data_IF_537606416375
#
_entry.id   IF_537606416375
#
_cell.length_a   1.000
_cell.length_b   1.000
_cell.length_c   1.000
_cell.angle_alpha   90.00
_cell.angle_beta   90.00
_cell.angle_gamma   90.00
#
_symmetry.space_group_name_H-M   'P 1'
#
loop_
_entity.id
_entity.type
_entity.pdbx_description
1 polymer ?
#
# COMPACT_ATOMS: atom_id res chain seq x y z
N UNK A 1 2.08 44.82 1.14
CA UNK A 1 3.85 44.77 1.42
C UNK A 1 3.87 43.75 2.51
N UNK A 2 4.65 43.01 2.21
CA UNK A 2 5.53 41.56 2.78
C UNK A 2 4.70 41.12 3.89
N UNK A 3 4.63 39.64 3.69
CA UNK A 3 4.15 38.58 4.51
C UNK A 3 5.37 38.13 5.47
N UNK A 4 6.09 38.61 7.16
CA UNK A 4 6.53 38.03 7.62
C UNK A 4 6.49 36.47 7.90
N UNK A 5 7.54 35.48 7.08
CA UNK A 5 7.49 34.40 7.31
C UNK A 5 8.68 34.25 8.62
N UNK A 6 8.16 33.53 10.05
CA UNK A 6 8.62 33.10 11.24
C UNK A 6 9.30 32.15 10.79
N UNK A 7 10.83 31.84 11.52
CA UNK A 7 12.16 31.15 11.62
C UNK A 7 11.51 30.17 11.50
N UNK A 8 11.41 28.40 11.05
CA UNK A 8 11.17 27.31 11.53
C UNK A 8 11.98 26.85 12.07
N UNK A 9 12.27 26.13 13.20
CA UNK A 9 12.86 25.63 14.24
C UNK A 9 14.01 24.92 13.56
N UNK A 10 15.45 25.20 13.81
CA UNK A 10 16.74 24.72 13.53
C UNK A 10 17.18 23.65 13.85
N UNK A 11 16.30 23.03 14.79
CA UNK A 11 16.81 21.33 15.42
C UNK A 11 16.95 20.50 14.95
N UNK A 12 15.70 20.31 13.52
CA UNK A 12 16.06 19.17 12.65
C UNK A 12 16.80 18.84 12.03
N UNK A 13 17.24 20.04 11.48
CA UNK A 13 18.84 20.21 10.65
C UNK A 13 19.93 19.83 11.05
N UNK A 14 19.92 20.38 12.18
CA UNK A 14 21.06 19.80 13.66
C UNK A 14 21.27 18.61 13.61
N UNK A 15 20.08 17.51 13.59
CA UNK A 15 20.07 16.75 14.72
C UNK A 15 20.19 16.04 13.39
N UNK A 16 20.30 16.11 11.92
CA UNK A 16 20.51 15.39 11.07
C UNK A 16 22.20 15.15 10.46
N UNK A 17 22.59 16.62 10.80
CA UNK A 17 24.21 16.62 10.27
C UNK A 17 24.80 16.03 11.56
N UNK A 18 24.65 16.72 12.93
CA UNK A 18 24.83 15.42 13.88
C UNK A 18 25.18 13.79 13.67
N UNK A 19 24.35 13.46 13.14
CA UNK A 19 23.99 12.10 13.30
C UNK A 19 24.79 11.37 11.77
N UNK A 20 24.97 12.45 11.08
CA UNK A 20 26.03 12.46 9.75
C UNK A 20 27.36 12.25 10.73
N UNK A 21 27.89 13.48 10.73
CA UNK A 21 29.54 13.64 11.34
C UNK A 21 29.36 12.81 12.45
N UNK A 22 28.74 12.47 13.73
CA UNK A 22 28.79 11.28 14.26
C UNK A 22 29.51 10.38 13.64
N UNK A 23 27.73 9.21 12.72
CA UNK A 23 28.89 8.02 11.94
C UNK A 23 30.32 7.67 11.18
N UNK A 24 30.30 9.57 10.55
CA UNK A 24 31.39 9.47 9.56
C UNK A 24 32.74 9.39 10.63
N UNK A 25 32.57 9.82 11.45
CA UNK A 25 34.00 10.08 12.88
C UNK A 25 33.94 8.70 13.35
N UNK A 26 32.69 7.88 13.70
CA UNK A 26 32.92 6.53 14.45
C UNK A 26 33.01 5.59 13.20
N UNK A 27 33.00 5.53 11.51
CA UNK A 27 33.65 5.10 10.72
C UNK A 27 35.10 5.27 10.35
N UNK A 28 35.25 6.59 10.70
CA UNK A 28 36.95 6.54 10.28
C UNK A 28 37.74 6.13 11.67
N UNK A 29 37.34 5.68 12.97
CA UNK A 29 37.99 5.58 14.03
C UNK A 29 38.14 3.84 13.62
N UNK A 30 36.86 3.24 13.38
CA UNK A 30 37.00 1.87 12.67
C UNK A 30 37.51 1.31 11.72
N UNK A 31 38.10 2.67 10.48
CA UNK A 31 39.17 2.00 9.11
C UNK A 31 40.41 2.58 10.20
N UNK A 32 40.59 3.32 11.20
CA UNK A 32 42.05 3.83 11.57
C UNK A 32 42.30 2.39 12.78
N UNK A 33 41.29 2.15 13.30
CA UNK A 33 41.63 1.08 14.24
C UNK A 33 42.07 -0.49 13.52
N UNK A 34 41.71 -0.43 12.56
CA UNK A 34 41.82 -1.64 11.34
C UNK A 34 43.08 -1.86 10.35
N UNK A 35 43.70 -0.32 10.28
CA UNK A 35 44.87 -0.45 9.46
C UNK A 35 46.28 -0.58 10.22
N UNK A 36 45.84 -0.31 12.03
CA UNK A 36 46.57 -0.03 12.52
C UNK A 36 46.85 -1.43 13.37
N UNK A 37 46.22 -2.03 13.26
CA UNK A 37 45.43 -3.69 13.98
C UNK A 37 45.97 -4.83 12.75
N UNK A 38 46.82 -4.83 11.99
CA UNK A 38 47.32 -6.47 10.99
C UNK A 38 48.32 -5.97 10.47
N UNK A 39 49.75 -6.75 11.11
CA UNK A 39 50.95 -7.07 10.41
C UNK A 39 50.57 -8.26 10.64
N UNK A 40 50.93 -9.29 9.68
CA UNK A 40 51.53 -10.41 9.67
C UNK A 40 51.17 -11.37 8.44
N UNK A 41 51.66 -11.78 7.09
CA UNK A 41 52.18 -13.01 6.22
C UNK A 41 51.24 -13.74 5.91
N UNK A 42 51.01 -14.42 4.77
CA UNK A 42 51.02 -15.26 4.32
C UNK A 42 49.87 -15.80 2.66
N UNK A 43 51.34 -16.09 1.81
CA UNK A 43 50.66 -15.98 0.39
C UNK A 43 49.99 -17.47 0.41
N UNK A 44 49.57 -17.39 -1.06
CA UNK A 44 49.24 -18.49 -1.64
C UNK A 44 48.50 -17.76 -2.77
N UNK A 45 48.80 -17.88 -3.79
CA UNK A 45 48.34 -18.35 -5.43
C UNK A 45 48.18 -19.35 -5.96
N UNK A 46 46.69 -19.40 -6.85
CA UNK A 46 46.90 -19.73 -7.88
C UNK A 46 45.70 -19.00 -8.70
N UNK A 47 46.46 -19.07 -10.54
CA UNK A 47 45.80 -19.06 -11.26
C UNK A 47 44.59 -18.81 -12.17
N UNK A 48 44.67 -18.16 -12.59
CA UNK A 48 43.63 -17.62 -14.08
C UNK A 48 42.64 -18.91 -14.52
N UNK A 49 41.56 -18.08 -14.44
CA UNK A 49 40.55 -18.12 -15.83
C UNK A 49 39.52 -17.54 -15.76
N UNK A 50 39.16 -17.20 -16.80
CA UNK A 50 38.08 -16.48 -17.50
C UNK A 50 37.01 -15.40 -17.05
N UNK A 51 36.57 -14.31 -17.92
CA UNK A 51 35.55 -13.70 -17.66
C UNK A 51 34.68 -13.56 -19.16
N UNK A 52 33.91 -12.97 -19.84
CA UNK A 52 32.48 -13.28 -18.91
C UNK A 52 31.52 -13.41 -20.04
N UNK A 53 29.91 -13.68 -19.72
CA UNK A 53 29.13 -13.49 -20.26
C UNK A 53 27.73 -13.90 -19.90
N UNK A 54 27.30 -13.10 -19.49
CA UNK A 54 25.54 -13.72 -18.73
C UNK A 54 25.14 -12.52 -20.19
N UNK A 55 24.21 -14.19 -20.93
CA UNK A 55 23.29 -13.70 -21.56
C UNK A 55 21.73 -14.38 -20.74
N UNK A 56 20.93 -12.92 -19.80
CA UNK A 56 19.70 -13.41 -19.17
C UNK A 56 18.79 -13.10 -20.13
N UNK A 57 18.00 -13.52 -21.39
CA UNK A 57 16.81 -13.35 -21.89
C UNK A 57 15.61 -12.92 -20.36
N UNK A 58 15.04 -12.12 -20.34
CA UNK A 58 14.05 -11.79 -19.58
C UNK A 58 12.43 -12.53 -20.38
N UNK A 59 12.17 -13.78 -19.75
CA UNK A 59 10.92 -14.18 -19.74
C UNK A 59 10.19 -13.57 -18.45
N UNK A 60 9.17 -13.14 -19.02
CA UNK A 60 8.02 -12.59 -18.55
C UNK A 60 7.25 -14.30 -17.55
N UNK A 61 8.08 -13.54 -16.29
CA UNK A 61 7.67 -15.16 -15.40
C UNK A 61 5.53 -14.83 -14.59
N UNK A 62 4.83 -15.40 -14.28
CA UNK A 62 3.50 -14.79 -13.96
C UNK A 62 3.88 -14.09 -12.36
N UNK A 63 2.96 -12.74 -12.75
CA UNK A 63 3.02 -11.77 -11.74
C UNK A 63 2.06 -12.11 -10.50
N UNK A 64 2.71 -12.18 -9.53
CA UNK A 64 2.43 -12.11 -7.81
C UNK A 64 0.71 -11.60 -7.11
N UNK A 65 0.26 -12.01 -6.35
CA UNK A 65 -0.54 -11.22 -6.10
C UNK A 65 -0.82 -9.96 -5.65
N UNK A 66 -0.85 -8.91 -6.74
CA UNK A 66 -0.92 -7.72 -6.52
C UNK A 66 -2.28 -6.79 -5.69
N UNK A 67 -2.41 -6.47 -4.36
CA UNK A 67 -3.62 -5.55 -4.35
C UNK A 67 -3.54 -4.17 -5.24
N UNK A 68 -4.38 -4.38 -6.44
CA UNK A 68 -5.10 -3.16 -7.63
C UNK A 68 -6.07 -2.25 -7.05
N UNK A 69 -5.28 -1.40 -7.03
CA UNK A 69 -6.58 -0.15 -6.93
C UNK A 69 -8.02 -0.01 -7.93
N UNK A 70 -9.25 -0.25 -7.48
CA UNK A 70 -10.17 -0.44 -8.35
C UNK A 70 -11.18 1.20 -7.99
N UNK A 71 -11.38 2.19 -8.57
CA UNK A 71 -12.04 3.10 -8.55
C UNK A 71 -13.51 3.07 -8.97
N UNK A 72 -14.59 3.08 -7.76
CA UNK A 72 -15.89 3.18 -8.31
C UNK A 72 -16.43 4.60 -8.23
N UNK A 73 -17.59 4.99 -9.36
CA UNK A 73 -17.64 5.53 -9.41
C UNK A 73 -19.55 5.48 -9.93
N UNK A 74 -20.68 6.80 -9.58
CA UNK A 74 -21.45 6.26 -9.75
C UNK A 74 -21.91 6.63 -11.22
N UNK A 75 -22.66 5.17 -11.99
CA UNK A 75 -23.06 5.43 -13.63
C UNK A 75 -23.84 6.68 -14.20
N UNK A 76 -23.54 7.09 -14.42
CA UNK A 76 -24.85 8.03 -15.31
C UNK A 76 -24.45 7.92 -16.81
N UNK A 77 -26.35 7.40 -17.50
CA UNK A 77 -26.38 7.29 -19.02
C UNK A 77 -26.39 8.69 -19.38
N UNK A 78 -25.78 8.77 -20.23
CA UNK A 78 -26.63 9.67 -21.59
C UNK A 78 -26.17 9.68 -22.72
N UNK A 79 -26.50 9.49 -23.91
CA UNK A 79 -25.71 9.47 -25.49
C UNK A 79 -25.77 11.16 -25.82
N UNK A 80 -25.09 11.57 -26.39
CA UNK A 80 -25.43 12.43 -27.74
C UNK A 80 -24.27 13.34 -28.54
N UNK A 81 -23.79 12.88 -29.60
CA UNK A 81 -23.65 14.23 -30.74
C UNK A 81 -22.68 15.16 -30.38
N UNK A 82 -21.86 15.38 -31.78
CA UNK A 82 -20.74 16.44 -31.66
C UNK A 82 -20.98 17.18 -32.74
N UNK A 83 -21.79 18.32 -32.78
CA UNK A 83 -21.69 19.45 -33.73
C UNK A 83 -20.90 20.88 -33.33
N UNK A 84 -20.24 21.05 -34.97
CA UNK A 84 -19.22 21.77 -34.43
C UNK A 84 -19.41 23.42 -34.07
N UNK A 85 -18.55 24.34 -33.98
CA UNK A 85 -17.88 25.51 -34.35
C UNK A 85 -18.21 26.91 -33.48
N UNK A 86 -16.97 27.51 -32.45
CA UNK A 86 -17.24 28.85 -32.39
C UNK A 86 -16.97 30.04 -33.29
N UNK A 87 -17.49 31.09 -33.44
CA UNK A 87 -16.58 31.83 -32.57
C UNK A 87 -17.95 33.36 -31.53
N UNK A 88 -17.54 33.71 -30.58
CA UNK A 88 -17.85 35.03 -29.93
C UNK A 88 -17.73 35.91 -30.50
N UNK A 89 -18.77 37.09 -30.07
CA UNK A 89 -18.54 37.77 -28.63
C UNK A 89 -19.41 38.35 -28.66
N UNK A 90 -19.97 38.81 -27.40
CA UNK A 90 -20.10 40.27 -26.44
C UNK A 90 -20.81 40.70 -24.97
N UNK A 91 -20.00 41.40 -24.41
CA UNK A 91 -20.15 41.42 -22.77
C UNK A 91 -21.41 41.85 -22.32
N UNK A 92 -22.07 40.90 -21.35
CA UNK A 92 -22.60 41.72 -20.89
C UNK A 92 -23.12 41.15 -18.91
N UNK A 93 -22.35 42.43 -18.64
CA UNK A 93 -22.52 41.95 -17.31
C UNK A 93 -23.62 41.10 -16.62
N UNK A 94 -23.63 39.80 -16.04
CA UNK A 94 -23.78 39.17 -15.09
C UNK A 94 -23.21 38.49 -13.58
N UNK A 95 -23.35 39.48 -12.55
CA UNK A 95 -22.77 38.85 -11.42
C UNK A 95 -23.17 37.19 -11.19
N UNK A 96 -22.13 36.03 -11.38
CA UNK A 96 -22.79 34.98 -11.02
C UNK A 96 -22.60 35.07 -9.58
N UNK A 97 -23.70 34.41 -9.15
CA UNK A 97 -23.66 33.91 -7.80
C UNK A 97 -22.52 32.99 -7.66
N UNK A 98 -21.66 33.88 -6.66
CA UNK A 98 -20.73 32.76 -5.47
C UNK A 98 -21.05 31.36 -5.04
N UNK A 99 -21.40 30.53 -6.69
CA UNK A 99 -21.73 29.60 -5.67
C UNK A 99 -20.47 29.14 -4.86
N UNK A 100 -20.93 28.95 -3.56
CA UNK A 100 -20.33 28.56 -2.46
C UNK A 100 -19.61 27.21 -2.83
N UNK A 101 -18.46 27.26 -3.34
CA UNK A 101 -16.75 26.59 -2.69
C UNK A 101 -16.85 26.58 -0.99
N UNK A 102 -17.80 25.93 -0.22
CA UNK A 102 -17.86 26.07 0.83
C UNK A 102 -17.24 24.29 1.04
N UNK A 103 -16.06 24.21 1.56
CA UNK A 103 -15.86 23.58 2.55
C UNK A 103 -14.12 22.68 1.68
N UNK A 104 -13.02 22.80 2.28
CA UNK A 104 -12.45 23.58 3.05
C UNK A 104 -11.16 23.46 2.86
N UNK A 105 -10.19 24.63 3.40
CA UNK A 105 -8.66 24.72 3.74
C UNK A 105 -8.38 24.11 4.82
N UNK A 106 -7.92 23.33 4.48
CA UNK A 106 -7.23 22.11 5.67
C UNK A 106 -8.02 20.97 6.15
N UNK A 107 -8.33 20.12 5.23
CA UNK A 107 -9.12 18.72 5.58
C UNK A 107 -8.15 17.91 6.04
N UNK A 108 -8.08 17.87 7.57
CA UNK A 108 -6.77 16.87 8.16
C UNK A 108 -7.11 15.05 8.05
N UNK A 109 -6.48 14.64 8.37
CA UNK A 109 -6.28 12.76 8.16
C UNK A 109 -7.94 11.93 8.75
N UNK A 110 -8.10 11.58 8.20
CA UNK A 110 -9.57 11.05 8.40
C UNK A 110 -9.08 9.92 9.42
N UNK A 111 -10.10 10.08 10.47
CA UNK A 111 -9.91 9.07 11.61
C UNK A 111 -10.68 8.39 11.39
N UNK A 112 -10.34 6.93 12.59
CA UNK A 112 -10.82 5.58 12.29
C UNK A 112 -12.35 5.81 12.31
N UNK A 113 -13.09 6.31 12.88
CA UNK A 113 -14.28 6.57 13.05
C UNK A 113 -14.93 7.28 11.30
N UNK A 114 -14.42 8.03 10.95
CA UNK A 114 -14.91 8.73 9.32
C UNK A 114 -14.76 7.79 8.70
N UNK A 115 -13.57 6.13 8.62
CA UNK A 115 -13.44 5.52 7.58
C UNK A 115 -14.35 4.25 7.90
N UNK A 116 -15.48 3.69 7.28
CA UNK A 116 -15.46 2.08 7.41
C UNK A 116 -14.46 1.15 6.25
N UNK A 117 -14.63 0.11 6.86
CA UNK A 117 -12.99 -1.19 6.41
C UNK A 117 -13.99 -2.19 6.14
N UNK A 118 -14.63 -2.92 5.22
CA UNK A 118 -15.48 -3.97 4.96
C UNK A 118 -14.41 -4.64 4.08
N UNK A 119 -13.96 -6.13 4.49
CA UNK A 119 -13.33 -7.74 3.81
C UNK A 119 -14.62 -8.27 3.13
N UNK A 120 -15.04 -8.45 2.53
CA UNK A 120 -15.02 -9.62 1.65
C UNK A 120 -14.69 -10.84 0.66
N UNK A 121 -15.41 -11.99 0.36
CA UNK A 121 -14.78 -13.23 -0.14
C UNK A 121 -15.30 -13.84 -1.38
N UNK A 122 -15.04 -14.31 -2.15
CA UNK A 122 -15.47 -14.38 -3.45
C UNK A 122 -14.98 -15.45 -4.11
N UNK A 123 -15.50 -16.70 -3.81
CA UNK A 123 -16.76 -17.23 -3.33
C UNK A 123 -16.43 -17.00 -1.75
N UNK A 124 -17.81 -17.24 -1.01
CA UNK A 124 -17.31 -17.02 0.02
C UNK A 124 -17.79 -19.12 0.83
N UNK A 125 -18.06 -20.25 -0.16
CA UNK A 125 -17.87 -21.59 -0.15
C UNK A 125 -16.60 -21.74 -1.20
N UNK A 126 -15.67 -22.40 -1.14
CA UNK A 126 -15.09 -23.04 -1.90
C UNK A 126 -14.60 -24.54 -1.68
N UNK A 127 -14.17 -24.65 -2.77
CA UNK A 127 -13.32 -26.37 -2.32
C UNK A 127 -11.99 -26.29 -1.94
N UNK A 128 -11.43 -26.82 -1.31
CA UNK A 128 -10.27 -27.03 -1.07
C UNK A 128 -9.05 -26.91 -1.45
N UNK A 129 -7.84 -26.23 -1.84
CA UNK A 129 -7.22 -25.43 -2.65
C UNK A 129 -7.81 -25.01 -4.05
N UNK A 130 -8.45 -24.55 -3.65
CA UNK A 130 -9.34 -23.42 -5.40
C UNK A 130 -8.73 -22.15 -4.59
N UNK A 131 -9.13 -21.51 -5.88
CA UNK A 131 -8.64 -19.61 -5.53
C UNK A 131 -9.48 -19.02 -5.02
N UNK A 132 -9.60 -17.60 -4.06
CA UNK A 132 -10.46 -17.15 -3.51
C UNK A 132 -10.41 -15.94 -3.17
N UNK A 133 -11.14 -14.67 -3.94
CA UNK A 133 -10.33 -13.51 -4.32
C UNK A 133 -11.34 -12.90 -3.24
N UNK A 134 -10.48 -12.15 -1.90
CA UNK A 134 -10.77 -10.71 -1.43
C UNK A 134 -10.33 -9.89 -1.27
N UNK A 135 -10.99 -9.23 -0.76
CA UNK A 135 -11.31 -7.92 -1.17
C UNK A 135 -11.29 -6.68 0.24
N UNK A 136 -10.52 -6.12 0.49
CA UNK A 136 -10.56 -4.64 1.29
C UNK A 136 -11.27 -3.54 0.80
N UNK A 137 -12.26 -3.13 1.04
CA UNK A 137 -12.83 -1.64 0.74
C UNK A 137 -12.89 -0.34 1.71
N UNK A 138 -12.34 0.87 1.83
CA UNK A 138 -12.49 1.64 2.35
C UNK A 138 -13.09 2.36 1.85
N UNK A 139 -14.60 3.39 2.80
CA UNK A 139 -15.52 3.87 2.84
C UNK A 139 -15.53 5.20 3.47
N UNK A 140 -15.43 6.29 3.15
CA UNK A 140 -15.48 7.54 3.69
C UNK A 140 -16.85 7.89 4.22
N UNK A 141 -17.09 7.10 5.33
CA UNK A 141 -18.81 7.66 5.83
C UNK A 141 -19.35 9.32 6.44
N UNK A 142 -18.40 9.73 6.54
CA UNK A 142 -18.86 11.23 7.22
C UNK A 142 -19.00 12.05 5.97
N UNK A 143 -19.25 13.36 6.47
CA UNK A 143 -19.56 13.97 5.57
C UNK A 143 -18.88 15.31 5.10
N UNK A 144 -17.65 15.23 5.36
CA UNK A 144 -16.37 16.18 5.07
C UNK A 144 -15.55 15.36 4.22
N UNK A 145 -14.68 15.96 3.55
CA UNK A 145 -13.60 15.76 2.95
C UNK A 145 -12.52 15.59 3.94
N UNK A 146 -11.76 14.47 3.75
CA UNK A 146 -10.42 14.17 4.61
C UNK A 146 -9.35 13.12 4.22
N UNK A 147 -7.97 13.11 3.96
CA UNK A 147 -7.10 12.33 3.15
C UNK A 147 -6.97 11.19 4.40
N UNK A 148 -6.33 9.74 4.36
CA UNK A 148 -6.14 8.87 4.34
C UNK A 148 -4.47 8.25 4.04
N UNK A 149 -3.44 7.30 4.61
CA UNK A 149 -2.79 6.78 4.09
C UNK A 149 -3.37 5.14 3.89
N UNK A 150 -3.73 4.90 2.94
CA UNK A 150 -4.11 3.40 2.78
C UNK A 150 -2.86 2.60 1.99
N UNK A 151 -1.86 2.55 1.94
CA UNK A 151 -1.01 2.79 1.42
C UNK A 151 -0.35 0.65 2.10
N UNK A 152 0.07 0.00 1.74
CA UNK A 152 0.30 -1.05 1.81
C UNK A 152 0.85 -1.47 2.86
N UNK A 153 1.36 -0.64 3.46
CA UNK A 153 2.40 -0.68 4.76
C UNK A 153 1.40 -0.69 6.28
N UNK A 154 -0.01 0.05 5.58
CA UNK A 154 -0.77 0.28 6.63
C UNK A 154 -2.20 -0.80 6.23
N UNK A 155 -2.17 -1.60 5.05
CA UNK A 155 -3.19 -2.47 4.35
C UNK A 155 -2.69 -4.09 5.46
N UNK A 156 -4.14 -4.75 5.33
CA UNK A 156 -3.86 -6.08 5.26
C UNK A 156 -5.19 -6.59 5.20
N UNK A 157 -4.96 -7.57 4.58
CA UNK A 157 -6.51 -8.72 4.20
C UNK A 157 -5.49 -10.03 4.97
N UNK A 158 -6.68 -10.64 5.76
CA UNK A 158 -5.68 -11.99 6.69
C UNK A 158 -7.07 -13.02 6.92
N UNK A 159 -6.91 -13.94 6.96
CA UNK A 159 -8.02 -15.35 7.13
C UNK A 159 -7.57 -15.77 8.45
N UNK A 160 -8.30 -16.19 9.12
CA UNK A 160 -8.45 -16.97 11.03
C UNK A 160 -9.29 -18.43 10.85
N UNK A 161 -8.60 -19.20 11.40
CA UNK A 161 -9.42 -20.11 12.32
C UNK A 161 -9.71 -20.05 13.33
N UNK A 162 -10.37 -19.61 14.26
CA UNK A 162 -10.67 -19.31 15.18
C UNK A 162 -9.97 -17.81 15.79
N UNK A 163 -9.07 -18.53 16.79
CA UNK A 163 -8.24 -17.22 17.27
C UNK A 163 -6.79 -17.20 16.16
N UNK A 164 -6.50 -18.05 15.49
CA UNK A 164 -5.27 -18.63 15.19
C UNK A 164 -5.39 -17.57 13.09
N UNK A 165 -4.23 -16.87 13.03
CA UNK A 165 -4.31 -16.15 11.66
C UNK A 165 -3.44 -17.76 10.65
N UNK A 166 -4.30 -18.00 9.57
CA UNK A 166 -4.06 -18.94 8.88
C UNK A 166 -2.92 -18.14 7.67
N UNK A 167 -3.31 -17.09 7.22
CA UNK A 167 -3.29 -16.42 6.17
C UNK A 167 -2.84 -15.26 5.81
N UNK A 168 -1.97 -14.93 5.70
CA UNK A 168 -2.26 -13.07 5.59
C UNK A 168 -1.24 -12.50 4.65
N UNK A 169 -1.82 -11.57 3.66
CA UNK A 169 -1.24 -10.30 2.60
C UNK A 169 0.02 -9.82 3.08
N UNK A 170 0.39 -9.90 4.22
CA UNK A 170 1.79 -9.57 4.90
C UNK A 170 2.64 -10.21 4.74
N UNK A 171 2.20 -11.63 5.30
CA UNK A 171 3.50 -12.03 5.79
C UNK A 171 4.13 -13.21 4.41
N UNK A 172 3.87 -12.94 3.29
CA UNK A 172 4.08 -13.60 1.85
C UNK A 172 5.19 -12.17 1.23
N UNK A 173 3.86 -11.57 1.35
CA UNK A 173 3.48 -10.02 0.54
C UNK A 173 4.86 -9.47 0.81
N UNK A 174 5.17 -8.78 -0.70
CA UNK A 174 6.73 -7.83 -0.96
C UNK A 174 5.73 -6.45 -0.90
N UNK A 175 4.57 -6.53 -1.24
CA UNK A 175 4.31 -4.76 -1.75
C UNK A 175 4.14 -4.16 -0.23
N UNK A 176 4.95 -3.19 -0.24
CA UNK A 176 5.04 -1.98 0.50
C UNK A 176 4.94 -0.39 0.07
N UNK A 177 4.75 0.45 1.16
CA UNK A 177 4.57 2.00 0.80
C UNK A 177 3.41 2.42 1.20
N UNK A 178 3.90 3.88 1.28
CA UNK A 178 2.53 4.69 1.88
C UNK A 178 1.45 5.24 0.36
N UNK A 179 0.26 5.28 0.27
CA UNK A 179 -0.68 5.75 -0.44
C UNK A 179 -1.50 6.79 0.26
N UNK A 180 -1.41 8.15 0.09
CA UNK A 180 -2.05 9.47 0.80
C UNK A 180 -3.26 9.70 -0.39
N UNK A 181 -4.39 8.94 0.28
CA UNK A 181 -5.57 9.41 -0.60
C UNK A 181 -6.75 9.90 -0.02
N UNK A 182 -6.96 11.24 -0.79
CA UNK A 182 -8.28 11.80 -0.53
C UNK A 182 -9.51 11.43 -0.78
N UNK A 183 -10.50 11.01 0.49
CA UNK A 183 -12.10 10.47 0.42
C UNK A 183 -13.07 11.85 0.61
N UNK A 184 -13.08 11.99 -0.47
CA UNK A 184 -15.37 13.01 -0.30
C UNK A 184 -15.68 12.42 0.58
N UNK A 185 -16.76 12.53 0.52
CA UNK A 185 -18.19 11.74 1.22
C UNK A 185 -18.63 11.19 0.60
N UNK A 186 -18.57 9.57 0.83
CA UNK A 186 -19.38 8.62 0.49
C UNK A 186 -18.23 7.95 -0.54
N UNK A 187 -17.23 8.50 -0.81
CA UNK A 187 -16.49 7.54 -1.91
C UNK A 187 -16.20 6.54 -1.46
N UNK A 188 -15.39 5.61 -2.25
CA UNK A 188 -14.31 4.10 -1.63
C UNK A 188 -13.51 3.76 -2.35
N UNK A 189 -12.62 3.61 -2.23
CA UNK A 189 -11.70 2.64 -2.52
C UNK A 189 -11.65 0.79 -1.96
N UNK A 190 -11.52 0.28 -3.30
CA UNK A 190 -10.95 -1.08 -3.15
C UNK A 190 -10.19 -1.55 -3.72
N UNK A 191 -9.13 -3.18 -3.06
CA UNK A 191 -7.87 -3.40 -3.22
C UNK A 191 -8.58 -4.79 -3.10
N UNK A 192 -8.23 -5.59 -3.86
CA UNK A 192 -7.87 -7.10 -3.96
C UNK A 192 -7.18 -8.00 -4.04
N UNK A 193 -6.93 -9.15 -3.56
CA UNK A 193 -5.93 -9.97 -3.43
C UNK A 193 -6.84 -11.67 -3.33
N UNK A 194 -5.99 -12.12 -4.63
CA UNK A 194 -6.51 -13.74 -4.74
C UNK A 194 -5.61 -14.26 -3.88
N UNK A 195 -6.46 -15.11 -2.71
CA UNK A 195 -5.59 -16.36 -1.78
C UNK A 195 -5.75 -17.60 -2.73
N UNK A 196 -4.81 -18.04 -2.61
CA UNK A 196 -4.28 -19.72 -3.70
C UNK A 196 -4.69 -20.38 -2.57
N UNK A 197 -5.44 -20.38 -1.37
CA UNK A 197 -5.86 -21.78 -0.33
C UNK A 197 -4.85 -22.02 0.30
N UNK A 198 -3.87 -21.45 0.58
CA UNK A 198 -2.60 -22.32 1.45
C UNK A 198 -2.75 -21.17 2.00
N UNK A 199 -2.03 -21.90 3.80
CA UNK A 199 -1.60 -21.30 4.81
C UNK A 199 -0.29 -20.28 4.52
N UNK A 200 0.07 -19.36 5.67
CA UNK A 200 1.63 -18.53 5.58
C UNK A 200 2.14 -19.01 6.52
N UNK A 201 2.26 -20.43 6.62
CA UNK A 201 3.48 -21.01 7.44
C UNK A 201 5.12 -21.36 6.74
N UNK A 202 4.80 -21.19 5.35
CA UNK A 202 5.76 -21.38 4.47
C UNK A 202 5.68 -20.10 3.11
N UNK A 203 6.44 -19.62 2.73
CA UNK A 203 6.40 -18.76 1.70
C UNK A 203 7.09 -19.42 0.21
N UNK A 204 6.51 -18.87 -1.07
CA UNK A 204 7.08 -19.80 -2.09
C UNK A 204 7.13 -18.44 -2.82
N UNK A 205 8.51 -17.43 -3.16
CA UNK A 205 8.44 -16.33 -3.49
C UNK A 205 7.39 -15.65 -2.74
N UNK A 206 6.98 -14.42 -3.22
CA UNK A 206 5.55 -13.76 -2.61
C UNK A 206 4.40 -14.34 -2.34
N UNK A 207 4.58 -15.85 -2.45
CA UNK A 207 2.72 -16.44 -2.35
C UNK A 207 3.10 -17.35 -1.12
N UNK A 208 1.82 -17.34 -0.53
CA UNK A 208 1.71 -18.46 0.39
C UNK A 208 2.31 -19.88 -0.04
N UNK A 209 2.95 -20.55 0.97
CA UNK A 209 3.41 -22.33 0.12
C UNK A 209 3.46 -23.12 1.26
N UNK A 210 2.47 -22.88 2.16
CA UNK A 210 2.48 -23.59 3.61
C UNK A 210 1.15 -25.02 3.36
N UNK A 211 0.91 -25.87 3.78
CA UNK A 211 -0.28 -26.52 3.32
C UNK A 211 -1.57 -25.86 3.21
N UNK A 212 -2.42 -26.58 2.43
CA UNK A 212 -3.68 -26.66 2.28
C UNK A 212 -4.58 -26.61 4.11
N UNK A 213 -5.28 -25.62 4.49
CA UNK A 213 -5.90 -25.44 5.45
C UNK A 213 -7.10 -26.53 5.15
N UNK A 214 -7.29 -27.45 6.90
CA UNK A 214 -8.19 -28.01 6.60
C UNK A 214 -9.92 -27.69 6.37
N UNK A 215 -10.78 -28.26 5.75
CA UNK A 215 -12.72 -28.01 5.82
C UNK A 215 -12.77 -27.01 6.46
N UNK A 216 -13.56 -26.62 6.75
CA UNK A 216 -14.52 -26.20 7.89
C UNK A 216 -14.66 -24.52 7.39
N UNK A 217 -14.71 -23.59 8.98
CA UNK A 217 -15.44 -22.31 8.50
C UNK A 217 -14.27 -21.39 9.05
N UNK A 218 -13.93 -20.28 8.27
CA UNK A 218 -12.56 -19.07 8.90
C UNK A 218 -13.51 -18.06 8.57
N UNK A 219 -13.02 -16.89 8.99
CA UNK A 219 -13.10 -15.93 9.18
C UNK A 219 -12.21 -15.17 8.09
N UNK A 220 -13.12 -13.84 7.21
CA UNK A 220 -11.53 -13.32 6.48
C UNK A 220 -11.83 -11.57 7.07
N UNK A 221 -10.89 -10.93 7.63
CA UNK A 221 -10.38 -9.20 7.82
C UNK A 221 -9.56 -8.63 7.09
N UNK A 222 -10.29 -7.69 7.01
CA UNK A 222 -9.29 -6.57 6.85
C UNK A 222 -8.79 -5.11 7.52
N UNK A 223 -7.81 -4.66 7.42
CA UNK A 223 -7.50 -3.84 8.48
C UNK A 223 -6.78 -2.22 7.33
N UNK A 224 -6.62 -1.35 8.21
CA UNK A 224 -6.39 -0.25 7.56
C UNK A 224 -5.51 0.84 8.55
N UNK A 225 -4.56 0.75 9.24
CA UNK A 225 -3.41 1.08 10.57
C UNK A 225 -4.57 0.33 11.40
N UNK A 226 -5.00 1.32 12.37
CA UNK A 226 -5.92 0.84 13.65
C UNK A 226 -7.26 0.18 13.15
N UNK A 227 -7.91 0.64 12.11
CA UNK A 227 -9.53 0.55 11.92
C UNK A 227 -9.20 -1.26 11.43
N UNK A 228 -10.17 -2.07 11.58
CA UNK A 228 -10.29 -3.18 11.52
C UNK A 228 -11.45 -3.26 10.89
N UNK A 229 -12.34 -4.19 9.97
CA UNK A 229 -13.52 -4.97 9.53
C UNK A 229 -13.99 -5.81 10.63
N UNK A 230 -15.50 -5.86 10.45
CA UNK A 230 -16.06 -7.21 10.95
C UNK A 230 -16.14 -8.38 9.70
N UNK A 231 -15.70 -9.34 10.88
CA UNK A 231 -15.61 -10.83 10.03
C UNK A 231 -16.51 -11.01 8.77
N UNK A 232 -15.91 -11.78 7.86
CA UNK A 232 -16.80 -12.07 6.73
C UNK A 232 -16.45 -13.47 7.08
N UNK A 233 -17.44 -14.51 7.04
CA UNK A 233 -17.65 -15.97 6.92
C UNK A 233 -17.13 -16.40 5.70
N UNK A 234 -15.89 -17.47 5.68
CA UNK A 234 -15.52 -18.20 4.56
C UNK A 234 -15.91 -19.20 4.56
N UNK A 235 -16.08 -20.65 4.06
CA UNK A 235 -16.37 -22.14 4.04
C UNK A 235 -15.21 -22.87 3.38
N UNK A 236 -14.29 -23.89 3.77
CA UNK A 236 -13.84 -24.68 2.57
C UNK A 236 -14.39 -25.85 2.80
N UNK A 237 -14.68 -26.47 1.47
CA UNK A 237 -15.27 -27.56 1.39
C UNK A 237 -14.27 -28.96 0.83
N UNK A 238 -14.45 -29.55 0.80
CA UNK A 238 -13.66 -31.20 0.80
C UNK A 238 -14.20 -31.53 -0.68
#
# INVERSE_FOLDING_TARGET
MRLTVGPLPPAVYWRRRAVVLGAGFLFLIVLLYSCTGSGRSGDKEPKAGGSPSATSAATPGPAGPVLTPQTGGPSSSASADSGATSPSPAITSNTPPLGAAAGSEDDGTCTDGEISVVSSASPTSVQRGAVVQLQLKIKNTSDRTCSRNVGADLQEIFIKSGAEKIWSSDTCGKVQGSDVVSFTPNIERSYQVPWNGRDTSRCDGALAGGPFPPVGSYQVFARVGTKLSDPVKLTVTG
#
